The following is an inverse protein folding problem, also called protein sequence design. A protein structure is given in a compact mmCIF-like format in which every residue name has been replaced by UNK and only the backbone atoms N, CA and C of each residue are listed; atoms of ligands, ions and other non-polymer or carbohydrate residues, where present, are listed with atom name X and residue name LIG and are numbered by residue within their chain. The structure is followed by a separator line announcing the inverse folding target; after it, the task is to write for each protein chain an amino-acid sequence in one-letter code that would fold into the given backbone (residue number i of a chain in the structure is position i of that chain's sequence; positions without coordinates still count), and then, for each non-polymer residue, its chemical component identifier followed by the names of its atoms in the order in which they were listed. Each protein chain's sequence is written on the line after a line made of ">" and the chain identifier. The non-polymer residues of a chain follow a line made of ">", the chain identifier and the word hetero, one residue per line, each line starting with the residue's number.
data_IF_217396118461
#
_entry.id   IF_217396118461
#
_cell.length_a   1.000
_cell.length_b   1.000
_cell.length_c   1.000
_cell.angle_alpha   90.00
_cell.angle_beta   90.00
_cell.angle_gamma   90.00
#
_symmetry.space_group_name_H-M   'P 1'
#
loop_
_entity.id
_entity.type
_entity.pdbx_description
1 polymer ?
#
# COMPACT_ATOMS: atom_id res chain seq x y z
N UNK A 1 -6.44 11.28 11.03
CA UNK A 1 -6.86 11.80 10.14
C UNK A 1 -6.49 10.16 9.80
N UNK A 2 -7.73 9.32 9.89
CA UNK A 2 -7.80 7.86 8.80
C UNK A 2 -7.28 8.47 7.83
N UNK A 3 -6.53 7.53 7.17
CA UNK A 3 -5.96 7.67 5.76
C UNK A 3 -6.67 8.12 4.78
N UNK A 4 -8.15 7.82 4.58
CA UNK A 4 -8.91 8.15 2.96
C UNK A 4 -10.16 8.82 3.76
N UNK A 5 -10.08 9.25 5.49
CA UNK A 5 -11.22 10.08 5.48
C UNK A 5 -10.70 11.68 6.20
N UNK A 6 -11.39 12.31 5.19
CA UNK A 6 -10.65 13.96 5.19
C UNK A 6 -11.50 14.50 5.69
N UNK A 7 -12.58 14.38 6.51
CA UNK A 7 -13.57 15.38 7.98
C UNK A 7 -13.09 16.15 8.67
N UNK A 8 -13.05 17.04 8.87
CA UNK A 8 -12.52 17.48 9.92
C UNK A 8 -13.19 16.59 11.44
N UNK A 9 -12.76 17.02 12.80
CA UNK A 9 -13.40 16.48 14.10
C UNK A 9 -15.22 17.04 14.05
N UNK A 10 -15.41 18.40 14.19
CA UNK A 10 -16.46 18.76 13.65
C UNK A 10 -17.52 18.28 13.01
N UNK A 11 -17.00 17.68 11.17
CA UNK A 11 -17.65 16.80 10.37
C UNK A 11 -17.73 15.41 11.06
N UNK A 12 -16.68 14.92 11.16
CA UNK A 12 -16.97 13.44 12.33
C UNK A 12 -17.56 13.47 13.34
N UNK A 13 -17.97 14.55 14.44
CA UNK A 13 -19.10 14.77 15.02
C UNK A 13 -20.61 14.44 14.26
N UNK A 14 -20.38 15.17 13.54
CA UNK A 14 -21.94 15.31 12.73
C UNK A 14 -22.42 13.86 12.14
N UNK A 15 -21.37 13.16 11.58
CA UNK A 15 -21.38 12.09 11.31
C UNK A 15 -21.77 11.06 12.46
N UNK A 16 -21.11 10.80 13.45
CA UNK A 16 -21.42 9.86 14.49
C UNK A 16 -22.83 10.27 14.86
N UNK A 17 -23.03 11.50 15.02
CA UNK A 17 -24.27 11.82 15.62
C UNK A 17 -25.19 11.11 14.58
N UNK A 18 -25.57 11.79 13.76
CA UNK A 18 -26.37 10.91 12.49
C UNK A 18 -26.51 9.39 12.80
N UNK A 19 -25.03 9.18 12.83
CA UNK A 19 -25.10 7.30 12.97
C UNK A 19 -26.28 6.90 14.44
N UNK A 20 -26.15 7.57 15.50
CA UNK A 20 -26.38 7.74 16.86
C UNK A 20 -28.04 7.86 16.78
N UNK A 21 -28.56 8.32 15.98
CA UNK A 21 -30.44 8.47 15.55
C UNK A 21 -30.94 7.47 14.75
N UNK A 22 -29.69 6.87 13.86
CA UNK A 22 -29.91 6.11 13.20
C UNK A 22 -30.00 4.70 14.12
N UNK A 23 -29.69 5.04 14.97
CA UNK A 23 -29.79 3.42 15.73
C UNK A 23 -28.89 2.20 15.81
N UNK A 24 -27.31 2.94 15.12
CA UNK A 24 -26.43 2.11 15.07
C UNK A 24 -26.04 2.05 16.24
N UNK A 25 -25.68 0.74 17.14
CA UNK A 25 -24.98 -0.01 18.30
C UNK A 25 -23.52 -0.12 17.60
N UNK A 26 -22.74 0.29 18.71
CA UNK A 26 -21.43 0.34 18.73
C UNK A 26 -20.49 0.94 17.80
N UNK A 27 -21.09 2.60 18.16
CA UNK A 27 -20.38 3.96 17.32
C UNK A 27 -18.89 4.40 17.89
N UNK A 28 -18.08 4.22 17.01
CA UNK A 28 -16.58 4.30 17.89
C UNK A 28 -16.53 5.95 18.30
N UNK A 29 -16.29 6.42 19.27
CA UNK A 29 -16.12 7.83 19.64
C UNK A 29 -15.02 8.85 18.81
N UNK A 30 -14.84 10.15 18.45
CA UNK A 30 -14.14 10.82 17.89
C UNK A 30 -12.40 10.95 18.04
N UNK A 31 -12.83 9.90 19.43
CA UNK A 31 -11.24 10.00 20.42
C UNK A 31 -11.06 8.64 19.78
N UNK A 32 -11.36 7.34 19.84
CA UNK A 32 -10.46 6.68 19.40
C UNK A 32 -10.67 6.43 18.62
N UNK A 33 -11.51 7.07 17.28
CA UNK A 33 -11.12 6.84 15.85
C UNK A 33 -9.53 7.68 15.63
N UNK A 34 -9.47 8.66 16.19
CA UNK A 34 -7.71 9.54 16.65
C UNK A 34 -6.99 8.17 16.93
N UNK A 35 -6.85 7.72 17.87
CA UNK A 35 -5.89 6.77 18.54
C UNK A 35 -6.03 5.57 17.40
N UNK A 36 -7.06 4.69 16.87
CA UNK A 36 -7.04 4.48 15.69
C UNK A 36 -6.04 4.67 14.59
N UNK A 37 -6.14 6.01 14.75
CA UNK A 37 -5.48 6.13 13.23
C UNK A 37 -3.75 6.63 13.35
N UNK A 38 -3.76 7.29 14.63
CA UNK A 38 -2.65 7.10 15.52
C UNK A 38 -1.82 5.78 15.29
N UNK A 39 -2.20 4.93 15.54
CA UNK A 39 -1.76 3.34 16.17
C UNK A 39 -1.42 2.83 14.22
N UNK A 40 -2.43 3.15 12.73
CA UNK A 40 -2.23 2.85 12.19
C UNK A 40 -1.25 3.83 11.31
N UNK A 41 -1.23 4.77 11.47
CA UNK A 41 -0.05 5.92 10.62
C UNK A 41 1.37 5.11 11.27
N UNK A 42 1.56 4.95 12.77
CA UNK A 42 2.48 4.60 13.69
C UNK A 42 3.20 3.25 12.31
N UNK A 43 2.15 2.40 12.76
CA UNK A 43 2.25 1.01 11.79
C UNK A 43 2.80 0.77 10.25
N UNK A 44 1.73 1.78 9.38
CA UNK A 44 1.92 1.65 7.92
C UNK A 44 1.64 2.89 7.96
N UNK A 45 2.25 4.04 8.20
CA UNK A 45 2.42 5.57 7.68
C UNK A 45 3.24 5.57 7.04
N UNK A 46 3.11 6.49 5.74
CA UNK A 46 4.45 6.96 4.99
C UNK A 46 5.20 7.25 5.72
N UNK A 47 6.60 7.41 5.96
CA UNK A 47 7.19 8.82 7.14
C UNK A 47 7.42 10.12 6.04
N UNK A 48 7.32 10.75 7.50
CA UNK A 48 7.28 12.31 7.59
C UNK A 48 8.30 13.26 7.67
N UNK A 49 8.62 13.92 7.68
CA UNK A 49 9.99 14.74 8.26
C UNK A 49 9.55 15.89 8.39
N UNK A 50 10.02 16.33 10.02
CA UNK A 50 9.51 17.95 10.58
C UNK A 50 10.96 18.15 9.88
N UNK A 51 10.87 19.51 9.47
CA UNK A 51 11.69 20.52 9.30
C UNK A 51 12.42 21.06 10.66
N UNK A 52 13.60 21.85 10.80
CA UNK A 52 14.12 22.47 11.97
C UNK A 52 12.50 23.59 12.53
N UNK A 53 12.15 24.61 11.40
CA UNK A 53 11.40 25.12 11.72
C UNK A 53 10.06 24.87 11.97
N UNK A 54 9.40 23.70 12.34
CA UNK A 54 8.47 22.93 12.86
C UNK A 54 7.31 22.82 11.88
N UNK A 55 7.86 22.75 10.57
CA UNK A 55 7.09 22.19 9.45
C UNK A 55 7.23 20.82 9.02
N UNK A 56 6.41 20.16 8.51
CA UNK A 56 5.97 18.81 8.38
C UNK A 56 6.19 18.53 6.51
N UNK A 57 6.97 17.67 6.85
CA UNK A 57 7.09 17.62 4.82
C UNK A 57 6.84 16.06 4.69
N UNK A 58 5.57 16.05 3.57
CA UNK A 58 5.28 14.73 3.23
C UNK A 58 6.81 14.38 2.00
N UNK A 59 7.16 13.18 2.60
CA UNK A 59 8.10 12.73 1.86
C UNK A 59 8.15 11.69 0.80
N UNK A 60 8.32 11.75 -0.62
CA UNK A 60 7.96 10.21 -1.15
C UNK A 60 8.78 8.86 -1.04
N UNK A 61 8.66 8.74 0.09
CA UNK A 61 9.32 7.22 0.51
C UNK A 61 9.31 6.38 -0.15
N UNK A 62 9.82 5.67 -1.46
CA UNK A 62 9.37 4.91 -2.43
C UNK A 62 9.13 4.17 -1.38
N UNK A 63 10.33 3.13 -0.73
CA UNK A 63 10.43 1.98 -0.22
C UNK A 63 9.00 1.83 1.00
N UNK A 64 8.30 2.57 1.04
CA UNK A 64 6.82 2.38 2.05
C UNK A 64 6.30 2.60 1.12
N UNK A 65 6.18 3.21 0.11
CA UNK A 65 5.18 3.42 -0.75
C UNK A 65 4.89 1.56 -1.32
N UNK A 66 5.56 1.58 -1.76
CA UNK A 66 5.82 -0.07 -2.79
C UNK A 66 5.59 -0.83 -1.80
N UNK A 67 6.04 -0.76 -0.22
CA UNK A 67 5.32 -1.85 0.34
C UNK A 67 4.13 -2.01 0.52
N UNK A 68 3.49 -0.54 0.75
CA UNK A 68 1.68 -0.59 0.96
C UNK A 68 1.27 -0.66 -0.19
N UNK A 69 2.04 -0.83 -2.18
CA UNK A 69 1.24 -1.19 -3.02
C UNK A 69 1.20 -2.61 -3.02
N UNK A 70 2.01 -3.72 -2.44
CA UNK A 70 2.54 -4.90 -2.38
C UNK A 70 1.44 -5.25 -1.42
N UNK A 71 1.31 -5.05 -0.06
CA UNK A 71 0.58 -5.46 0.49
C UNK A 71 -0.77 -5.13 0.23
N UNK A 72 -1.68 -4.03 -0.53
CA UNK A 72 -3.15 -4.14 -0.95
C UNK A 72 -3.82 -5.02 -1.81
N UNK A 73 -4.62 -5.81 -1.31
CA UNK A 73 -5.15 -6.81 -2.19
C UNK A 73 -5.67 -6.48 -3.37
N UNK A 74 -6.44 -5.31 -3.44
CA UNK A 74 -6.94 -4.59 -4.85
C UNK A 74 -5.85 -4.29 -5.66
N UNK A 75 -4.64 -4.37 -4.94
CA UNK A 75 -3.65 -3.86 -6.52
C UNK A 75 -2.77 -5.00 -6.74
N UNK A 76 -2.67 -5.77 -5.73
CA UNK A 76 -1.36 -6.64 -5.61
C UNK A 76 -1.90 -7.83 -7.29
N UNK A 77 -2.63 -8.36 -7.30
CA UNK A 77 -3.48 -8.71 -8.73
C UNK A 77 -2.95 -8.45 -9.74
N UNK A 78 -2.36 -7.09 -9.89
CA UNK A 78 -2.32 -6.40 -11.21
C UNK A 78 -0.94 -5.90 -11.13
N UNK A 79 -0.16 -6.72 -10.80
CA UNK A 79 1.17 -6.38 -10.36
C UNK A 79 1.69 -7.52 -10.71
N UNK A 80 2.82 -7.53 -12.02
CA UNK A 80 3.23 -9.26 -12.50
C UNK A 80 4.64 -8.82 -11.77
N UNK A 81 4.91 -10.04 -10.84
CA UNK A 81 6.20 -10.45 -10.83
C UNK A 81 7.05 -10.98 -11.20
N UNK A 82 6.67 -11.78 -12.38
CA UNK A 82 7.46 -12.29 -12.95
C UNK A 82 7.46 -11.82 -14.44
N UNK A 83 8.72 -12.71 -15.17
CA UNK A 83 9.13 -12.22 -16.33
C UNK A 83 8.55 -13.03 -17.49
N UNK A 84 8.33 -12.31 -18.71
CA UNK A 84 6.92 -13.02 -19.74
C UNK A 84 8.23 -12.83 -20.98
N UNK A 85 8.37 -14.09 -21.32
CA UNK A 85 9.16 -14.29 -23.01
C UNK A 85 7.83 -13.81 -23.63
N UNK A 86 7.98 -12.87 -24.20
CA UNK A 86 6.99 -12.43 -25.27
C UNK A 86 7.39 -11.76 -27.10
N UNK A 87 8.73 -12.99 -27.17
CA UNK A 87 9.89 -12.84 -28.12
C UNK A 87 10.04 -11.33 -28.68
N UNK A 88 9.56 -10.94 -30.01
CA UNK A 88 10.05 -9.72 -30.53
C UNK A 88 8.88 -8.65 -29.84
N UNK A 89 7.79 -8.28 -28.56
CA UNK A 89 7.36 -7.67 -28.47
C UNK A 89 7.25 -7.44 -27.15
N UNK A 90 7.03 -5.85 -27.02
CA UNK A 90 7.48 -5.41 -26.07
C UNK A 90 6.54 -4.37 -25.40
N UNK A 91 4.91 -5.03 -25.29
CA UNK A 91 3.96 -3.98 -24.78
C UNK A 91 4.31 -3.81 -23.26
N UNK A 92 4.31 -4.84 -22.81
CA UNK A 92 4.90 -4.33 -21.47
C UNK A 92 5.78 -4.43 -20.48
N UNK A 93 5.96 -3.35 -19.01
CA UNK A 93 7.41 -3.83 -18.36
C UNK A 93 8.10 -4.88 -18.30
N UNK A 94 7.17 -6.14 -17.84
CA UNK A 94 7.90 -7.08 -17.60
C UNK A 94 8.06 -7.89 -18.51
N UNK A 95 7.66 -7.84 -20.15
CA UNK A 95 8.52 -8.50 -20.94
C UNK A 95 9.69 -8.08 -21.87
N UNK A 96 10.91 -6.95 -21.00
CA UNK A 96 11.95 -6.45 -21.55
C UNK A 96 12.52 -7.59 -21.47
N UNK A 97 13.54 -7.53 -22.46
CA UNK A 97 14.81 -8.86 -21.98
C UNK A 97 16.02 -8.86 -21.18
N UNK A 98 15.89 -7.64 -20.38
CA UNK A 98 16.60 -7.18 -19.27
C UNK A 98 15.86 -7.94 -18.35
N UNK A 99 14.29 -7.69 -17.86
CA UNK A 99 13.93 -8.43 -16.43
C UNK A 99 13.83 -9.60 -16.74
N UNK A 100 13.95 -10.09 -18.06
CA UNK A 100 14.18 -11.89 -18.38
C UNK A 100 15.51 -12.44 -18.32
N UNK A 101 16.25 -11.79 -18.65
CA UNK A 101 17.84 -12.36 -18.64
C UNK A 101 19.29 -11.57 -17.70
N UNK A 102 18.78 -10.58 -17.43
CA UNK A 102 19.80 -9.89 -16.68
C UNK A 102 19.35 -9.49 -15.13
N UNK A 103 18.07 -9.80 -14.75
CA UNK A 103 17.97 -10.17 -13.24
C UNK A 103 18.60 -10.82 -12.40
N UNK A 104 19.15 -10.26 -11.49
CA UNK A 104 19.86 -11.42 -10.85
C UNK A 104 18.86 -11.99 -9.68
N UNK A 105 19.07 -13.69 -9.87
CA UNK A 105 17.71 -14.42 -9.11
C UNK A 105 17.27 -14.65 -7.79
N UNK A 106 18.87 -13.69 -6.86
CA UNK A 106 18.72 -13.08 -5.54
C UNK A 106 17.82 -12.51 -5.34
N UNK A 107 17.44 -11.20 -6.06
CA UNK A 107 16.83 -10.58 -5.93
C UNK A 107 15.27 -10.45 -7.06
N UNK A 108 15.59 -11.29 -7.51
CA UNK A 108 13.58 -11.69 -8.25
C UNK A 108 13.32 -12.11 -7.65
N UNK A 109 11.20 -11.91 -8.02
CA UNK A 109 10.48 -13.18 -7.39
C UNK A 109 10.95 -14.37 -7.26
N UNK A 110 10.85 -15.34 -6.23
CA UNK A 110 10.98 -16.56 -5.86
C UNK A 110 10.07 -17.34 -6.82
N UNK A 111 10.87 -18.08 -7.66
CA UNK A 111 10.20 -19.37 -8.07
C UNK A 111 10.88 -20.59 -8.16
N UNK A 112 10.67 -22.25 -8.14
CA UNK A 112 11.25 -23.19 -7.72
C UNK A 112 11.02 -24.08 -9.74
N UNK A 113 12.38 -24.57 -9.60
CA UNK A 113 12.59 -25.49 -10.65
C UNK A 113 12.53 -27.01 -10.60
N UNK A 114 11.27 -27.76 -11.08
CA UNK A 114 11.40 -29.39 -10.78
C UNK A 114 11.51 -29.74 -11.74
N UNK A 115 12.70 -30.46 -12.15
CA UNK A 115 12.51 -30.76 -13.93
C UNK A 115 12.66 -30.28 -14.94
N UNK A 116 11.68 -30.25 -15.92
CA UNK A 116 11.15 -29.34 -16.52
C UNK A 116 9.92 -28.33 -16.45
N UNK A 117 9.90 -28.18 -15.13
CA UNK A 117 8.12 -27.66 -14.77
C UNK A 117 9.31 -26.69 -13.45
N UNK A 118 8.09 -25.35 -13.99
CA UNK A 118 8.56 -24.15 -13.17
C UNK A 118 7.10 -23.74 -12.15
N UNK A 119 7.46 -23.28 -10.77
CA UNK A 119 6.54 -23.65 -9.96
C UNK A 119 6.50 -21.65 -9.46
N UNK A 120 5.60 -21.01 -9.27
CA UNK A 120 5.90 -19.57 -9.16
C UNK A 120 5.12 -19.71 -7.32
N UNK A 121 5.41 -19.01 -6.45
CA UNK A 121 5.37 -18.85 -5.09
C UNK A 121 4.09 -17.63 -5.04
#
# INVERSE_FOLDING_TARGET
>A
HLPRLLFSDSQLQVILWGLSILSVNNILSTRTLKDLDNLLQSQYGIPSVQGLLGHVYYVNHLPSIIAQEMANPQIHPHICHYPEDAGGRLEQAWQASRWLHEINPSIAMPMTCKGWQDFYV
#
